data_IF_216038531698
#
_entry.id   IF_216038531698
#
_cell.length_a   1.000
_cell.length_b   1.000
_cell.length_c   1.000
_cell.angle_alpha   90.00
_cell.angle_beta   90.00
_cell.angle_gamma   90.00
#
_symmetry.space_group_name_H-M   'P 1'
#
loop_
_entity.id
_entity.type
_entity.pdbx_description
1 polymer ?
#
# COMPACT_ATOMS: atom_id res chain seq x y z
N UNK A 1 -9.05 22.93 -36.87
CA UNK A 1 -8.91 23.72 -36.06
C UNK A 1 -9.13 22.78 -35.19
N UNK A 2 -7.98 22.60 -34.47
CA UNK A 2 -8.15 21.98 -33.26
C UNK A 2 -8.36 22.49 -32.01
N UNK A 3 -9.61 22.28 -30.94
CA UNK A 3 -10.09 22.36 -29.86
C UNK A 3 -8.56 22.48 -29.13
N UNK A 4 -8.09 23.22 -28.73
CA UNK A 4 -7.10 23.50 -27.55
C UNK A 4 -7.65 23.32 -26.21
N UNK A 5 -8.16 22.12 -25.83
CA UNK A 5 -8.46 21.16 -24.44
C UNK A 5 -7.68 22.42 -23.59
N UNK A 6 -8.30 23.63 -22.53
CA UNK A 6 -8.40 24.40 -21.79
C UNK A 6 -7.55 23.35 -20.76
N UNK A 7 -6.59 23.49 -21.10
CA UNK A 7 -6.08 22.55 -19.39
C UNK A 7 -6.22 23.79 -18.42
N UNK A 8 -7.00 23.53 -17.32
CA UNK A 8 -7.53 24.46 -16.28
C UNK A 8 -6.30 24.36 -15.36
N UNK A 9 -5.31 25.34 -15.17
CA UNK A 9 -4.47 25.69 -14.62
C UNK A 9 -4.85 26.38 -12.83
N UNK A 10 -5.15 25.04 -12.35
CA UNK A 10 -5.52 24.95 -11.05
C UNK A 10 -4.27 25.17 -10.62
N UNK A 11 -4.03 26.49 -10.02
CA UNK A 11 -2.80 26.62 -9.26
C UNK A 11 -2.84 26.64 -8.02
N UNK A 12 -2.12 25.44 -7.12
CA UNK A 12 -1.96 25.04 -5.72
C UNK A 12 -0.90 25.88 -5.02
N UNK A 13 -0.99 26.32 -3.81
CA UNK A 13 -0.23 27.16 -3.35
C UNK A 13 0.12 26.11 -1.71
N UNK A 14 1.30 25.58 -1.54
CA UNK A 14 1.38 25.00 -0.63
C UNK A 14 2.76 25.78 0.70
N UNK A 15 2.20 25.66 1.80
CA UNK A 15 3.71 26.17 2.17
C UNK A 15 4.75 24.79 2.53
N UNK A 16 6.07 25.04 2.38
CA UNK A 16 6.59 23.80 3.14
C UNK A 16 8.16 24.40 3.92
N UNK A 17 7.86 23.30 5.05
CA UNK A 17 9.06 23.63 5.74
C UNK A 17 10.72 24.20 5.07
N UNK A 18 11.78 24.80 5.74
CA UNK A 18 12.50 25.46 4.71
C UNK A 18 13.63 24.07 4.23
N UNK A 19 13.32 22.91 4.88
CA UNK A 19 14.77 21.70 4.45
C UNK A 19 13.76 21.24 3.73
N UNK A 20 12.95 21.09 3.42
CA UNK A 20 11.89 20.31 2.06
C UNK A 20 12.13 21.29 1.20
N UNK A 21 11.78 22.81 1.25
CA UNK A 21 12.25 23.52 0.16
C UNK A 21 13.81 23.82 -0.54
N UNK A 22 14.26 23.46 0.44
CA UNK A 22 16.23 23.44 -0.08
C UNK A 22 16.71 21.83 -0.81
N UNK A 23 15.84 21.33 -0.25
CA UNK A 23 15.43 19.87 -0.47
C UNK A 23 15.33 19.78 -2.25
N UNK A 24 14.12 19.81 -2.68
CA UNK A 24 13.42 20.19 -3.94
C UNK A 24 14.09 21.27 -4.95
N UNK A 25 14.56 22.15 -4.32
CA UNK A 25 14.83 23.06 -5.26
C UNK A 25 16.67 22.77 -5.50
N UNK A 26 17.12 22.29 -4.99
CA UNK A 26 18.20 21.12 -5.12
C UNK A 26 18.08 20.31 -6.24
N UNK A 27 16.94 19.87 -6.81
CA UNK A 27 16.41 18.95 -7.54
C UNK A 27 16.29 19.45 -8.84
N UNK A 28 15.56 20.53 -9.14
CA UNK A 28 15.37 21.55 -9.61
C UNK A 28 16.49 21.96 -10.64
N UNK A 29 17.81 23.00 -9.39
CA UNK A 29 19.04 22.76 -9.88
C UNK A 29 19.90 22.21 -10.50
N UNK A 30 19.99 20.83 -9.79
CA UNK A 30 20.74 20.23 -10.58
C UNK A 30 19.70 18.89 -12.36
N UNK A 31 18.70 19.75 -12.22
CA UNK A 31 18.11 19.11 -13.78
C UNK A 31 17.05 17.78 -13.60
N UNK A 32 16.91 17.31 -12.56
CA UNK A 32 16.12 16.53 -12.34
C UNK A 32 14.66 16.84 -12.50
N UNK A 33 14.20 18.24 -12.37
CA UNK A 33 12.76 18.83 -12.79
C UNK A 33 12.63 19.92 -12.79
N UNK A 34 12.37 20.07 -13.90
CA UNK A 34 12.15 21.45 -15.17
C UNK A 34 11.72 22.88 -14.05
N UNK A 35 11.46 22.39 -13.04
CA UNK A 35 10.34 23.82 -12.36
C UNK A 35 9.80 22.77 -10.87
N UNK A 36 9.77 24.18 -9.68
CA UNK A 36 8.88 23.40 -8.86
C UNK A 36 7.80 22.66 -8.46
N UNK A 37 7.00 22.76 -9.69
CA UNK A 37 5.25 22.60 -9.23
C UNK A 37 5.63 20.93 -9.79
N UNK A 38 6.51 20.69 -10.61
CA UNK A 38 7.23 19.08 -10.78
C UNK A 38 7.56 18.82 -10.43
N UNK A 39 8.53 18.89 -9.54
CA UNK A 39 9.56 18.59 -8.52
C UNK A 39 8.58 17.72 -6.98
N UNK A 40 7.60 19.01 -6.97
CA UNK A 40 7.30 18.53 -5.27
C UNK A 40 5.77 17.45 -6.37
N UNK A 41 4.84 17.57 -7.29
CA UNK A 41 4.33 16.50 -7.83
C UNK A 41 5.22 15.15 -8.26
N UNK A 42 6.12 15.20 -8.86
CA UNK A 42 6.61 14.41 -8.89
C UNK A 42 7.45 13.58 -7.70
N UNK A 43 7.68 14.10 -6.49
CA UNK A 43 7.96 13.41 -5.52
C UNK A 43 6.96 12.93 -4.61
N UNK A 44 6.02 13.85 -4.36
CA UNK A 44 4.75 13.20 -3.77
C UNK A 44 4.01 11.81 -5.11
N UNK A 45 4.05 11.70 -5.57
CA UNK A 45 3.81 10.96 -6.72
C UNK A 45 4.66 9.46 -6.90
N UNK A 46 5.73 10.08 -6.25
CA UNK A 46 6.92 8.62 -6.13
C UNK A 46 6.69 7.77 -4.90
N UNK A 47 6.07 8.83 -3.96
CA UNK A 47 6.31 8.33 -2.66
C UNK A 47 4.52 7.83 -2.66
N UNK A 48 3.43 8.13 -3.37
CA UNK A 48 2.07 7.78 -3.50
C UNK A 48 2.22 6.36 -4.12
N UNK A 49 3.14 6.15 -4.99
CA UNK A 49 3.04 4.57 -5.95
C UNK A 49 4.08 4.09 -5.05
N UNK A 50 4.52 3.82 -4.38
CA UNK A 50 5.49 3.17 -3.46
C UNK A 50 4.38 2.67 -2.28
N UNK A 51 3.71 3.67 -1.90
CA UNK A 51 2.57 3.19 -0.95
C UNK A 51 1.52 2.24 -1.15
N UNK A 52 0.78 2.94 -2.85
CA UNK A 52 0.00 1.75 -3.75
C UNK A 52 0.47 0.56 -3.88
N UNK A 53 1.84 0.56 -4.14
CA UNK A 53 2.39 -0.98 -4.32
C UNK A 53 2.25 -2.08 -3.30
N UNK A 54 2.80 -1.58 -1.80
CA UNK A 54 2.66 -1.89 -0.75
C UNK A 54 1.71 -2.24 -0.49
N UNK A 55 0.30 -1.65 -0.28
CA UNK A 55 -0.85 -1.59 -0.04
C UNK A 55 -1.37 -3.01 -0.95
N UNK A 56 -1.00 -3.10 -2.04
CA UNK A 56 -1.34 -4.22 -3.15
C UNK A 56 -0.82 -5.75 -2.94
N UNK A 57 0.78 -5.12 -2.16
CA UNK A 57 0.91 -6.30 -2.12
C UNK A 57 0.58 -6.89 -0.57
N UNK A 58 0.43 -6.61 0.21
CA UNK A 58 -0.54 -7.17 1.18
C UNK A 58 -2.39 -6.99 1.44
N UNK A 59 -2.47 -6.34 -0.22
CA UNK A 59 -3.81 -6.97 -0.20
C UNK A 59 -4.46 -8.43 -1.15
N UNK A 60 -2.78 -8.57 -1.88
CA UNK A 60 -2.77 -10.07 -2.44
C UNK A 60 -2.34 -11.13 -1.17
N UNK A 61 -1.88 -10.32 -0.40
CA UNK A 61 -1.86 -11.19 1.33
C UNK A 61 -2.81 -11.81 1.74
N UNK A 62 -4.04 -10.62 1.66
CA UNK A 62 -5.42 -10.89 2.52
C UNK A 62 -6.48 -11.86 1.36
N UNK A 63 -6.40 -12.44 0.69
CA UNK A 63 -6.93 -13.97 -0.03
C UNK A 63 -6.22 -15.20 -0.08
N UNK A 64 -5.57 -15.45 1.38
CA UNK A 64 -4.46 -16.39 1.82
C UNK A 64 -6.07 -17.27 2.13
N UNK A 65 -7.06 -17.29 2.16
CA UNK A 65 -8.02 -18.45 2.35
C UNK A 65 -7.43 -19.70 1.73
N UNK A 66 -6.51 -20.21 0.76
CA UNK A 66 -6.36 -21.02 0.26
C UNK A 66 -4.76 -21.04 0.60
N UNK A 67 -3.94 -21.21 1.07
CA UNK A 67 -2.69 -21.48 1.90
C UNK A 67 -2.94 -23.05 2.01
N UNK A 68 -2.02 -23.92 1.65
CA UNK A 68 -1.75 -25.02 1.91
C UNK A 68 -1.84 -25.37 3.25
N UNK A 69 -0.74 -24.75 3.87
CA UNK A 69 -0.63 -24.38 5.58
C UNK A 69 -1.30 -24.55 6.29
N UNK A 70 -2.45 -23.45 5.80
CA UNK A 70 -3.34 -23.38 6.76
C UNK A 70 -4.83 -24.36 7.20
N UNK A 71 -4.65 -24.62 5.48
CA UNK A 71 -5.75 -25.84 5.34
C UNK A 71 -5.00 -26.78 6.05
N UNK A 72 -4.11 -27.58 5.90
CA UNK A 72 -3.45 -28.40 6.82
C UNK A 72 -3.42 -28.45 8.52
N UNK A 73 -3.38 -27.16 9.22
CA UNK A 73 -3.67 -26.75 10.53
C UNK A 73 -4.98 -26.77 10.92
N UNK A 74 -5.87 -26.19 10.23
CA UNK A 74 -7.42 -26.34 10.37
C UNK A 74 -7.48 -27.92 10.20
N UNK A 75 -7.21 -28.43 9.38
CA UNK A 75 -7.37 -30.13 9.23
C UNK A 75 -6.91 -30.46 10.65
N UNK A 76 -5.74 -30.02 11.01
CA UNK A 76 -4.89 -30.57 12.43
C UNK A 76 -5.44 -30.53 13.63
N UNK A 77 -6.44 -28.97 14.11
CA UNK A 77 -7.40 -28.54 14.88
C UNK A 77 -8.56 -29.77 14.92
N UNK A 78 -9.24 -29.52 13.68
CA UNK A 78 -9.93 -29.96 14.33
C UNK A 78 -10.36 -31.77 14.27
N UNK A 79 -9.15 -32.43 13.89
CA UNK A 79 -8.87 -33.89 14.13
C UNK A 79 -8.71 -33.66 15.91
N UNK A 80 -8.32 -32.85 16.61
CA UNK A 80 -7.91 -33.21 18.04
C UNK A 80 -9.00 -32.82 18.40
N UNK A 81 -9.84 -31.78 17.90
CA UNK A 81 -10.79 -31.13 18.48
C UNK A 81 -12.54 -32.10 18.72
N UNK A 82 -12.03 -33.40 17.81
CA UNK A 82 -13.00 -34.77 17.98
C UNK A 82 -12.58 -35.45 18.77
N UNK A 83 -11.39 -35.78 18.86
CA UNK A 83 -10.77 -36.66 19.78
C UNK A 83 -11.07 -36.69 21.05
N UNK A 84 -10.93 -34.87 21.42
CA UNK A 84 -10.86 -34.07 22.41
C UNK A 84 -12.86 -34.30 23.08
N UNK A 85 -13.53 -34.25 22.55
CA UNK A 85 -14.76 -34.36 22.31
C UNK A 85 -15.52 -35.90 22.69
N UNK A 86 -14.82 -36.79 22.07
CA UNK A 86 -14.56 -38.37 22.55
C UNK A 86 -14.60 -38.59 23.53
N UNK A 87 -13.04 -38.46 24.30
CA UNK A 87 -12.71 -38.52 25.03
C UNK A 87 -13.44 -37.98 26.50
N UNK A 88 -13.91 -36.76 26.42
CA UNK A 88 -14.95 -35.61 27.56
C UNK A 88 -16.11 -37.08 27.04
N UNK A 89 -16.79 -37.16 26.36
CA UNK A 89 -17.79 -38.03 25.70
C UNK A 89 -17.66 -39.21 27.09
N UNK A 90 -16.49 -40.18 26.69
CA UNK A 90 -16.02 -41.63 27.68
C UNK A 90 -16.23 -41.29 29.06
N UNK A 91 -15.44 -39.65 29.28
CA UNK A 91 -15.79 -39.71 30.28
C UNK A 91 -16.83 -39.51 31.84
N UNK A 92 -17.73 -38.87 31.12
CA UNK A 92 -19.67 -38.50 31.12
C UNK A 92 -19.99 -39.69 31.28
N UNK A 93 -20.04 -41.02 30.64
CA UNK A 93 -20.61 -42.04 30.72
C UNK A 93 -20.22 -42.97 32.05
#
# INVERSE_FOLDING_TARGET
MGLSDSVSSKQVGVRLPGHLYRWLKNKVDSGEYSNMAQSVIGELTKVKTLEEARCQETTSHGTYDDEPLSRMVNERIEGVRRELLDEVKRRRA
#
